data_IF_871199097234
#
_entry.id   IF_871199097234
#
_cell.length_a   1.000
_cell.length_b   1.000
_cell.length_c   1.000
_cell.angle_alpha   90.00
_cell.angle_beta   90.00
_cell.angle_gamma   90.00
#
_symmetry.space_group_name_H-M   'P 1'
#
loop_
_entity.id
_entity.type
_entity.pdbx_description
1 polymer ?
#
# COMPACT_ATOMS: atom_id res chain seq x y z
N UNK A 1 43.18 0.69 -51.77
CA UNK A 1 43.22 1.06 -50.39
C UNK A 1 43.01 2.85 -49.85
N UNK A 2 41.89 2.65 -50.01
CA UNK A 2 41.42 4.68 -49.64
C UNK A 2 41.34 4.69 -48.07
N UNK A 3 42.47 5.65 -47.81
CA UNK A 3 41.99 5.93 -46.52
C UNK A 3 40.92 6.69 -45.67
N UNK A 4 39.58 6.60 -45.41
CA UNK A 4 39.11 6.99 -45.14
C UNK A 4 39.43 8.07 -43.98
N UNK A 5 38.80 9.60 -43.91
CA UNK A 5 39.50 10.90 -43.71
C UNK A 5 38.67 10.27 -42.17
N UNK A 6 39.12 11.44 -41.17
CA UNK A 6 38.49 11.51 -39.91
C UNK A 6 37.10 12.00 -39.61
N UNK A 7 37.14 13.10 -40.53
CA UNK A 7 35.50 13.78 -40.95
C UNK A 7 34.74 12.95 -41.03
N UNK A 8 34.64 12.08 -41.87
CA UNK A 8 33.69 11.43 -42.41
C UNK A 8 33.28 10.30 -41.30
N UNK A 9 34.35 9.63 -40.23
CA UNK A 9 34.29 8.96 -39.02
C UNK A 9 33.41 9.61 -38.37
N UNK A 10 33.17 11.13 -38.67
CA UNK A 10 32.30 11.80 -37.19
C UNK A 10 31.12 11.57 -37.81
N UNK A 11 30.70 11.95 -39.01
CA UNK A 11 29.52 12.20 -39.90
C UNK A 11 28.43 11.25 -39.34
N UNK A 12 29.42 9.66 -39.91
CA UNK A 12 28.43 8.60 -39.30
C UNK A 12 28.04 8.37 -38.05
N UNK A 13 29.38 8.70 -37.08
CA UNK A 13 28.69 8.21 -35.75
C UNK A 13 27.78 8.97 -35.01
N UNK A 14 28.02 10.45 -35.47
CA UNK A 14 26.49 11.27 -35.23
C UNK A 14 24.69 10.66 -35.39
N UNK A 15 25.18 10.23 -36.91
CA UNK A 15 23.85 9.43 -37.02
C UNK A 15 23.07 8.37 -36.36
N UNK A 16 24.27 7.58 -35.77
CA UNK A 16 23.99 5.99 -34.73
C UNK A 16 23.75 6.26 -33.76
N UNK A 17 23.98 7.34 -32.78
CA UNK A 17 24.01 7.92 -31.74
C UNK A 17 22.37 8.69 -31.53
N UNK A 18 21.70 9.28 -32.72
CA UNK A 18 20.38 9.86 -32.22
C UNK A 18 19.42 8.65 -32.70
N UNK A 19 19.15 7.68 -32.97
CA UNK A 19 18.54 6.89 -33.35
C UNK A 19 18.32 5.99 -32.16
N UNK A 20 19.29 5.77 -31.44
CA UNK A 20 19.20 4.81 -29.98
C UNK A 20 18.06 5.48 -28.53
N UNK A 21 17.95 7.14 -28.84
CA UNK A 21 17.95 7.52 -27.69
C UNK A 21 16.44 8.32 -28.12
N UNK A 22 16.06 7.34 -29.39
CA UNK A 22 14.59 8.06 -29.14
C UNK A 22 13.31 6.49 -28.93
N UNK A 23 14.13 5.71 -28.80
CA UNK A 23 13.06 4.50 -28.37
C UNK A 23 13.67 4.59 -26.31
N UNK A 24 13.26 5.51 -26.20
CA UNK A 24 12.44 5.70 -24.70
C UNK A 24 12.06 4.28 -24.02
N UNK A 25 12.41 3.60 -23.16
CA UNK A 25 11.75 2.55 -22.86
C UNK A 25 10.36 2.58 -22.71
N UNK A 26 9.75 2.11 -23.68
CA UNK A 26 8.18 1.75 -23.33
C UNK A 26 8.26 0.59 -23.16
N UNK A 27 9.53 -0.16 -22.02
CA UNK A 27 9.18 -1.51 -21.72
C UNK A 27 8.32 -0.98 -20.41
N UNK A 28 7.19 -0.23 -20.44
CA UNK A 28 6.02 -0.90 -19.07
C UNK A 28 5.69 -2.27 -19.27
N UNK A 29 6.63 -2.71 -18.56
CA UNK A 29 6.12 -4.16 -18.19
C UNK A 29 4.72 -3.85 -18.10
N UNK A 30 3.71 -4.56 -19.33
CA UNK A 30 2.46 -5.00 -18.82
C UNK A 30 2.19 -5.59 -17.85
N UNK A 31 2.33 -5.31 -16.52
CA UNK A 31 1.89 -6.04 -15.20
C UNK A 31 0.55 -6.72 -15.53
N UNK A 32 -0.12 -8.25 -15.24
CA UNK A 32 -1.23 -7.96 -15.96
C UNK A 32 -1.57 -7.60 -14.35
N UNK A 33 -2.73 -6.58 -14.76
CA UNK A 33 -3.47 -5.61 -13.99
C UNK A 33 -5.05 -7.17 -13.31
N UNK A 34 -4.95 -7.06 -12.40
CA UNK A 34 -5.81 -7.77 -11.24
C UNK A 34 -6.87 -7.17 -11.01
N UNK A 35 -8.28 -7.57 -11.49
CA UNK A 35 -9.37 -6.58 -10.90
C UNK A 35 -10.48 -7.25 -10.02
N UNK A 36 -10.81 -6.52 -8.64
CA UNK A 36 -11.64 -7.45 -7.76
C UNK A 36 -12.47 -6.10 -7.46
N UNK A 37 -14.09 -6.33 -6.99
CA UNK A 37 -14.73 -5.32 -6.80
C UNK A 37 -14.94 -5.59 -5.01
N UNK A 38 -15.10 -4.53 -4.51
CA UNK A 38 -14.96 -4.59 -2.83
C UNK A 38 -16.27 -3.59 -2.85
N UNK A 39 -16.77 -3.71 -1.27
CA UNK A 39 -17.57 -3.00 -1.20
C UNK A 39 -17.66 -1.71 -1.57
N UNK A 40 -16.75 -1.37 -1.44
CA UNK A 40 -16.41 0.26 -1.35
C UNK A 40 -15.89 0.80 -2.65
N UNK A 41 -15.81 -0.43 -3.75
CA UNK A 41 -15.45 -0.31 -5.13
C UNK A 41 -14.67 -1.07 -5.74
N UNK A 42 -14.00 -0.88 -7.19
CA UNK A 42 -13.38 -1.66 -7.98
C UNK A 42 -11.94 -1.24 -7.35
N UNK A 43 -11.09 -2.35 -7.58
CA UNK A 43 -9.58 -2.52 -7.05
C UNK A 43 -8.75 -2.90 -7.99
N UNK A 44 -7.83 -2.07 -8.76
CA UNK A 44 -6.52 -2.85 -9.67
C UNK A 44 -5.49 -3.29 -8.62
N UNK A 45 -5.28 -4.51 -8.63
CA UNK A 45 -3.40 -4.44 -7.98
C UNK A 45 -2.32 -5.07 -9.01
N UNK A 46 -1.48 -6.44 -8.64
CA UNK A 46 -0.82 -6.75 -9.54
C UNK A 46 -0.91 -8.19 -9.43
N UNK A 47 -0.20 -8.78 -10.51
CA UNK A 47 0.10 -10.01 -10.03
C UNK A 47 1.82 -10.29 -10.31
N UNK A 48 2.31 -11.06 -9.38
CA UNK A 48 3.67 -11.42 -9.28
C UNK A 48 4.47 -12.56 -8.98
N UNK A 49 4.71 -13.35 -9.98
CA UNK A 49 4.55 -14.72 -9.44
C UNK A 49 3.72 -15.64 -9.07
N UNK A 50 2.61 -15.72 -9.83
CA UNK A 50 1.41 -16.50 -9.49
C UNK A 50 0.28 -16.10 -8.39
N UNK A 51 1.18 -14.91 -8.02
CA UNK A 51 0.40 -13.88 -6.53
C UNK A 51 -0.06 -12.60 -7.02
N UNK A 52 -1.68 -12.45 -6.82
CA UNK A 52 -2.32 -11.34 -6.77
C UNK A 52 -1.79 -10.40 -5.63
N UNK A 53 -1.44 -9.10 -5.56
CA UNK A 53 -1.11 -8.39 -4.36
C UNK A 53 -1.86 -7.18 -4.82
N UNK A 54 -2.71 -6.73 -4.09
CA UNK A 54 -2.82 -5.28 -3.73
C UNK A 54 -2.42 -4.28 -2.80
N UNK A 55 -1.80 -3.51 -2.79
CA UNK A 55 -1.45 -2.75 -1.91
C UNK A 55 -1.77 -1.51 -1.80
N UNK A 56 -2.04 -0.89 -0.72
CA UNK A 56 -2.87 0.28 -0.09
C UNK A 56 -4.34 0.46 -0.28
N UNK A 57 -5.45 -0.62 -0.45
CA UNK A 57 -6.55 -0.50 -0.24
C UNK A 57 -7.28 0.30 1.04
N UNK A 58 -8.27 1.58 0.88
CA UNK A 58 -8.68 1.62 2.33
C UNK A 58 -9.39 1.27 2.85
N UNK A 59 -9.34 1.03 4.21
CA UNK A 59 -10.10 0.32 5.07
C UNK A 59 -10.97 1.22 5.79
N UNK A 60 -10.45 2.86 6.11
CA UNK A 60 -11.12 3.71 7.00
C UNK A 60 -10.98 5.08 6.04
N UNK A 61 -11.61 6.15 6.20
CA UNK A 61 -11.78 7.25 5.58
C UNK A 61 -10.21 8.24 6.26
N UNK A 62 -9.96 8.96 5.61
CA UNK A 62 -8.75 10.11 5.95
C UNK A 62 -9.35 10.90 7.05
N UNK A 63 -8.14 10.61 8.10
CA UNK A 63 -8.33 11.27 9.44
C UNK A 63 -7.84 12.63 10.15
N UNK A 64 -7.27 12.95 8.80
CA UNK A 64 -6.61 14.18 8.76
C UNK A 64 -7.63 15.61 9.52
N UNK A 65 -9.10 15.54 9.03
CA UNK A 65 -10.27 16.28 9.97
C UNK A 65 -10.69 15.92 11.12
N UNK A 66 -10.32 14.77 11.56
CA UNK A 66 -11.29 14.16 12.44
C UNK A 66 -10.42 13.09 13.40
N UNK A 67 -9.30 13.64 13.85
CA UNK A 67 -8.39 13.07 14.87
C UNK A 67 -9.24 13.25 16.29
N UNK A 68 -8.76 12.10 16.68
CA UNK A 68 -9.01 11.36 18.39
C UNK A 68 -10.59 11.20 18.10
N UNK A 69 -11.16 11.15 16.96
CA UNK A 69 -12.43 10.21 16.95
C UNK A 69 -12.39 8.51 16.23
N UNK A 70 -13.35 8.29 16.13
CA UNK A 70 -13.65 6.72 15.95
C UNK A 70 -12.95 7.02 14.63
N UNK A 71 -12.55 5.93 14.01
CA UNK A 71 -12.65 5.87 12.56
C UNK A 71 -14.17 5.37 11.71
N UNK A 72 -14.29 6.41 10.41
CA UNK A 72 -15.74 5.91 9.54
C UNK A 72 -15.08 5.53 8.58
N UNK A 73 -15.77 4.52 7.54
CA UNK A 73 -15.41 3.68 6.88
C UNK A 73 -15.28 4.32 5.17
N UNK A 74 -14.12 3.90 4.37
CA UNK A 74 -13.85 4.93 3.50
C UNK A 74 -15.62 5.04 2.67
N UNK A 75 -14.95 6.22 1.73
CA UNK A 75 -16.31 6.66 1.17
C UNK A 75 -15.84 5.73 -0.33
N UNK A 76 -17.40 5.66 -0.56
CA UNK A 76 -17.35 4.74 -2.08
C UNK A 76 -16.65 5.38 -3.08
N UNK A 77 -15.94 4.77 -3.70
CA UNK A 77 -15.85 5.81 -5.34
C UNK A 77 -16.41 5.29 -6.93
N UNK A 78 -16.40 5.67 -7.25
CA UNK A 78 -16.34 5.46 -8.60
C UNK A 78 -14.93 4.70 -9.89
N UNK A 79 -15.19 4.18 -10.94
CA UNK A 79 -14.02 3.67 -11.94
C UNK A 79 -12.83 2.79 -10.76
N UNK A 80 -12.08 2.73 -11.03
CA UNK A 80 -10.91 1.63 -10.28
C UNK A 80 -9.64 2.33 -9.60
N UNK A 81 -10.07 2.33 -8.87
CA UNK A 81 -8.37 2.60 -7.51
C UNK A 81 -7.17 1.65 -7.77
N UNK A 82 -5.99 2.42 -8.17
CA UNK A 82 -4.97 1.53 -8.22
C UNK A 82 -4.43 1.06 -7.16
N UNK A 83 -4.39 0.02 -7.01
CA UNK A 83 -3.87 -0.99 -5.75
C UNK A 83 -1.99 -1.58 -6.14
N UNK A 84 -1.48 -0.79 -6.43
CA UNK A 84 -0.06 -1.42 -7.06
C UNK A 84 0.95 -0.96 -6.31
N UNK A 85 0.81 -0.19 -5.20
CA UNK A 85 1.81 0.72 -4.53
C UNK A 85 1.37 0.81 -3.19
N UNK A 86 2.11 0.53 -2.35
CA UNK A 86 1.49 1.32 -0.88
C UNK A 86 1.40 2.36 -0.75
N UNK A 87 0.45 2.49 -0.25
CA UNK A 87 -0.05 3.74 1.03
C UNK A 87 0.42 4.37 1.59
N UNK A 88 0.50 6.07 2.17
CA UNK A 88 1.17 6.39 3.15
C UNK A 88 1.17 5.29 4.73
N UNK A 89 1.99 5.80 5.29
CA UNK A 89 2.28 5.31 6.78
C UNK A 89 1.54 6.15 7.78
N UNK A 90 1.36 5.93 9.01
CA UNK A 90 0.68 6.75 10.03
C UNK A 90 2.06 7.99 10.17
N UNK A 91 1.84 9.05 11.06
CA UNK A 91 2.98 9.98 10.82
C UNK A 91 3.18 9.71 12.53
N UNK A 92 4.74 9.72 12.40
CA UNK A 92 5.72 8.82 13.40
C UNK A 92 6.91 9.54 13.50
N UNK A 93 7.83 9.78 14.29
CA UNK A 93 9.69 9.89 14.68
C UNK A 93 9.97 8.67 14.00
N UNK A 94 10.10 8.92 12.35
CA UNK A 94 11.22 8.23 11.66
C UNK A 94 12.76 8.49 12.17
N UNK A 95 12.94 7.50 13.10
CA UNK A 95 14.35 7.16 12.54
C UNK A 95 14.89 6.52 11.04
N UNK A 96 15.19 7.73 10.30
CA UNK A 96 15.43 7.11 8.92
C UNK A 96 14.98 5.13 8.61
N UNK A 97 14.50 4.26 8.56
CA UNK A 97 14.30 3.19 7.99
C UNK A 97 13.99 3.01 6.30
N UNK A 98 15.22 2.28 5.95
CA UNK A 98 14.74 2.03 4.14
C UNK A 98 13.43 1.61 4.11
N UNK A 99 12.79 2.05 3.16
CA UNK A 99 11.24 1.51 2.91
C UNK A 99 10.00 2.17 3.37
N UNK A 100 10.22 3.16 4.00
CA UNK A 100 9.41 3.61 5.01
C UNK A 100 8.26 4.70 4.47
N UNK A 101 8.73 5.21 3.41
CA UNK A 101 7.21 5.66 2.26
C UNK A 101 6.71 7.31 2.79
N UNK A 102 5.84 8.12 2.08
CA UNK A 102 5.43 9.18 2.95
C UNK A 102 4.48 8.75 3.87
N UNK A 103 4.41 9.93 4.61
CA UNK A 103 3.37 9.50 5.91
C UNK A 103 2.48 10.48 5.66
N UNK A 104 0.94 9.95 6.31
CA UNK A 104 0.27 10.72 5.92
C UNK A 104 -0.81 10.43 7.62
N UNK A 105 -1.75 11.09 7.95
CA UNK A 105 -3.08 10.89 8.57
C UNK A 105 -4.10 10.21 7.62
N UNK A 106 -4.21 10.14 6.43
CA UNK A 106 -4.45 9.39 5.85
C UNK A 106 -3.88 7.78 5.71
N UNK A 107 -3.94 6.69 6.78
CA UNK A 107 -3.04 5.93 6.73
C UNK A 107 -3.86 4.55 7.26
N UNK A 108 -5.07 4.68 6.67
CA UNK A 108 -6.48 3.26 7.57
C UNK A 108 -6.29 2.62 5.98
N UNK A 109 -4.99 2.25 5.54
CA UNK A 109 -4.49 1.33 4.29
C UNK A 109 -4.60 -0.19 4.75
N UNK A 110 -4.78 -1.21 4.26
CA UNK A 110 -4.34 -2.64 3.91
C UNK A 110 -3.77 -3.03 3.05
N UNK A 111 -3.20 -3.84 2.72
CA UNK A 111 -2.89 -4.88 1.86
C UNK A 111 -3.15 -6.61 2.00
N UNK A 112 -3.12 -7.12 0.45
CA UNK A 112 -3.75 -8.04 0.44
C UNK A 112 -2.89 -8.97 -0.37
N UNK A 113 -2.40 -10.08 0.22
CA UNK A 113 -1.80 -11.14 -1.37
C UNK A 113 -2.38 -12.41 -1.23
N UNK A 114 -3.05 -13.03 -2.62
CA UNK A 114 -3.54 -14.41 -2.54
C UNK A 114 -3.33 -15.04 -3.84
N UNK A 115 -2.94 -16.49 -3.81
CA UNK A 115 -2.90 -17.14 -5.06
C UNK A 115 -4.18 -17.35 -5.83
N UNK A 116 -5.18 -16.84 -5.48
CA UNK A 116 -6.48 -16.71 -6.27
C UNK A 116 -7.32 -16.16 -6.05
N UNK A 117 -7.91 -15.85 -7.33
CA UNK A 117 -9.19 -14.60 -6.94
C UNK A 117 -10.78 -14.99 -7.33
N UNK A 118 -11.87 -15.07 -6.38
CA UNK A 118 -13.05 -15.65 -7.08
C UNK A 118 -12.88 -17.37 -7.43
N UNK A 119 -12.06 -18.14 -6.85
CA UNK A 119 -12.04 -19.23 -7.52
C UNK A 119 -12.66 -20.19 -5.92
N UNK A 120 -13.74 -19.92 -5.50
CA UNK A 120 -14.58 -20.19 -4.32
C UNK A 120 -13.79 -21.12 -3.22
N UNK A 121 -12.22 -21.29 -3.18
CA UNK A 121 -11.86 -22.01 -2.44
C UNK A 121 -11.36 -21.03 -1.13
N UNK A 122 -12.14 -21.77 -0.29
CA UNK A 122 -12.18 -20.91 1.05
C UNK A 122 -10.59 -21.20 2.00
N UNK A 123 -10.04 -20.23 1.30
CA UNK A 123 -8.36 -20.03 1.87
C UNK A 123 -8.92 -19.25 3.06
N UNK A 124 -7.55 -19.58 4.42
CA UNK A 124 -7.70 -19.39 5.70
C UNK A 124 -7.03 -17.96 5.45
N UNK A 125 -7.48 -16.43 6.37
CA UNK A 125 -6.83 -15.30 5.93
C UNK A 125 -6.17 -15.41 7.30
N UNK A 126 -4.82 -14.88 7.19
CA UNK A 126 -3.99 -14.49 7.96
C UNK A 126 -3.23 -12.71 8.16
N UNK A 127 -4.51 -12.01 8.71
CA UNK A 127 -3.91 -10.92 9.49
C UNK A 127 -3.32 -10.19 9.90
N UNK A 128 -1.89 -9.61 9.77
CA UNK A 128 -0.89 -9.45 10.10
C UNK A 128 -0.93 -7.66 10.68
N UNK A 129 -0.70 -7.18 11.84
CA UNK A 129 -0.34 -5.97 12.44
C UNK A 129 1.09 -5.85 12.76
N UNK A 130 1.31 -4.84 12.29
CA UNK A 130 3.02 -4.81 12.51
C UNK A 130 3.28 -3.82 14.33
N UNK A 131 4.22 -4.36 14.80
CA UNK A 131 4.60 -3.89 16.15
C UNK A 131 5.27 -2.75 16.42
N UNK A 132 6.09 -1.92 17.32
CA UNK A 132 6.55 -0.99 17.18
C UNK A 132 5.81 -0.14 18.82
N UNK A 133 5.17 -0.81 19.42
CA UNK A 133 4.99 -0.01 20.68
C UNK A 133 4.03 1.11 20.45
N UNK A 134 3.29 0.95 19.68
CA UNK A 134 2.34 2.12 19.14
C UNK A 134 3.01 3.44 18.74
N UNK A 135 3.72 3.64 19.05
CA UNK A 135 4.78 4.67 18.67
C UNK A 135 5.20 4.64 16.98
N UNK A 136 5.61 3.99 16.65
CA UNK A 136 6.64 3.83 15.31
C UNK A 136 6.02 2.38 14.71
N UNK A 137 6.39 2.37 12.49
CA UNK A 137 5.90 1.11 12.51
C UNK A 137 5.54 0.96 11.24
N UNK A 138 5.27 0.16 10.56
CA UNK A 138 4.57 0.04 8.85
C UNK A 138 4.95 -0.97 8.52
N UNK A 139 3.49 -1.47 7.75
CA UNK A 139 3.44 -3.32 6.86
C UNK A 139 4.16 -2.49 5.47
N UNK A 140 4.76 -1.63 4.98
CA UNK A 140 4.92 -1.06 4.10
C UNK A 140 6.78 -1.66 3.89
N UNK A 141 6.89 -2.46 3.14
CA UNK A 141 8.29 -2.99 3.54
C UNK A 141 8.04 -4.63 3.44
N UNK A 142 9.37 -5.02 2.54
CA UNK A 142 9.19 -5.87 1.35
C UNK A 142 9.63 -7.02 2.93
N UNK A 143 9.93 -6.64 3.93
CA UNK A 143 9.87 -7.69 5.12
C UNK A 143 8.58 -8.40 5.21
N UNK A 144 7.12 -7.49 5.10
CA UNK A 144 6.19 -7.54 5.12
C UNK A 144 5.52 -8.35 3.72
N UNK A 145 6.23 -8.46 2.71
CA UNK A 145 5.43 -9.43 1.81
C UNK A 145 4.72 -10.70 1.82
N UNK A 146 3.80 -10.86 1.52
CA UNK A 146 2.77 -11.90 1.84
C UNK A 146 3.15 -13.25 0.64
N UNK A 147 3.86 -12.99 -0.18
CA UNK A 147 4.09 -14.13 -1.19
C UNK A 147 4.33 -14.75 -1.07
N UNK A 148 5.64 -15.46 0.24
CA UNK A 148 6.24 -16.55 0.51
C UNK A 148 5.04 -17.26 1.17
N UNK A 149 4.31 -16.62 2.10
CA UNK A 149 3.29 -17.20 3.00
C UNK A 149 2.03 -17.70 2.23
N UNK A 150 1.36 -17.14 0.76
CA UNK A 150 0.61 -17.98 0.16
C UNK A 150 1.03 -18.94 -0.50
N UNK A 151 2.46 -18.66 -0.88
CA UNK A 151 2.80 -19.71 -1.74
C UNK A 151 3.20 -21.11 -1.07
N UNK A 152 3.52 -20.96 0.47
CA UNK A 152 3.51 -22.05 1.01
C UNK A 152 2.44 -22.89 1.38
N UNK A 153 1.39 -22.09 2.06
CA UNK A 153 0.15 -22.17 2.68
C UNK A 153 -0.97 -22.38 2.22
N UNK A 154 -0.97 -21.65 0.84
CA UNK A 154 -2.53 -21.44 0.55
C UNK A 154 -3.69 -20.71 0.87
N UNK A 155 -2.83 -19.53 1.43
CA UNK A 155 -3.58 -18.63 2.43
C UNK A 155 -3.70 -17.42 1.95
N UNK A 156 -4.71 -16.48 2.45
CA UNK A 156 -4.75 -15.09 2.21
C UNK A 156 -4.06 -14.08 3.10
N UNK A 157 -2.85 -13.77 2.65
CA UNK A 157 -2.20 -12.68 3.76
C UNK A 157 -3.12 -11.69 3.55
N UNK A 158 -2.98 -10.79 4.76
CA UNK A 158 -3.46 -9.46 4.88
C UNK A 158 -2.74 -8.67 5.79
N UNK A 159 -1.83 -7.26 5.22
CA UNK A 159 -1.12 -6.88 6.24
C UNK A 159 -2.59 -5.37 6.90
N UNK A 160 -2.10 -4.78 7.78
CA UNK A 160 -2.74 -3.37 7.98
C UNK A 160 -1.63 -2.45 8.80
N UNK A 161 -1.80 -1.09 7.82
CA UNK A 161 -1.04 -0.29 9.00
C UNK A 161 -2.39 0.49 9.52
N UNK A 162 -2.20 1.07 10.81
CA UNK A 162 -2.80 1.68 11.73
C UNK A 162 -2.58 2.93 12.01
N UNK A 163 -3.56 3.82 12.93
CA UNK A 163 -3.05 5.22 13.29
C UNK A 163 -1.86 4.85 14.82
N UNK A 164 -0.77 6.12 15.11
CA UNK A 164 -0.01 5.34 15.76
C UNK A 164 0.33 6.96 16.33
N UNK A 165 0.31 6.80 17.96
CA UNK A 165 0.70 7.78 18.86
C UNK A 165 -0.51 8.37 19.57
N UNK A 166 -0.41 10.04 19.55
CA UNK A 166 -2.21 10.26 20.03
C UNK A 166 -2.98 10.29 18.99
N UNK A 167 -2.48 10.30 17.67
CA UNK A 167 -3.82 9.96 16.98
C UNK A 167 -3.82 8.60 16.85
N UNK A 168 -3.44 7.63 17.18
CA UNK A 168 -4.48 6.35 17.54
C UNK A 168 -4.70 5.95 18.90
N UNK A 169 -4.13 6.44 19.64
CA UNK A 169 -4.04 6.30 21.09
C UNK A 169 -4.42 6.78 22.55
N UNK A 170 -4.47 7.83 22.22
CA UNK A 170 -4.53 9.26 22.74
C UNK A 170 -6.35 8.98 23.54
N UNK A 171 -6.36 8.73 24.57
CA UNK A 171 -7.97 8.70 25.30
C UNK A 171 -8.32 9.60 26.03
N UNK A 172 -9.36 10.59 26.07
CA UNK A 172 -9.51 12.15 26.21
C UNK A 172 -10.55 11.89 27.01
N UNK A 173 -10.61 10.64 28.22
CA UNK A 173 -11.27 10.60 28.88
C UNK A 173 -10.97 11.39 30.41
N UNK A 174 -10.56 12.08 30.28
CA UNK A 174 -10.26 12.93 31.94
C UNK A 174 -10.52 14.48 31.81
N UNK A 175 -11.78 14.86 32.09
CA UNK A 175 -12.31 16.14 32.65
C UNK A 175 -13.75 16.69 32.07
N UNK A 176 -14.53 15.71 32.01
CA UNK A 176 -15.77 16.38 31.71
C UNK A 176 -16.78 15.33 32.57
N UNK A 177 -16.92 15.89 33.84
CA UNK A 177 -17.85 15.21 34.87
C UNK A 177 -19.29 15.18 34.27
N UNK A 178 -19.90 15.69 33.33
CA UNK A 178 -21.10 15.72 33.06
C UNK A 178 -21.63 15.59 31.52
N UNK A 179 -20.06 14.86 30.54
CA UNK A 179 -20.87 14.40 29.05
C UNK A 179 -20.27 13.32 29.18
N UNK A 180 -20.69 12.15 28.90
CA UNK A 180 -20.53 10.64 28.98
C UNK A 180 -19.65 10.79 27.08
N UNK A 181 -18.51 11.06 27.12
CA UNK A 181 -18.07 10.20 26.00
C UNK A 181 -17.59 8.75 26.09
N UNK A 182 -18.20 7.98 25.49
CA UNK A 182 -18.24 6.47 26.12
C UNK A 182 -16.63 6.52 25.77
N UNK A 183 -15.95 5.98 26.91
CA UNK A 183 -14.87 5.19 27.37
C UNK A 183 -14.89 4.31 25.62
N UNK A 184 -14.03 4.63 25.00
CA UNK A 184 -13.33 3.90 23.56
C UNK A 184 -13.05 2.53 24.74
N UNK A 185 -13.88 1.36 24.24
CA UNK A 185 -13.27 0.61 24.59
C UNK A 185 -12.04 0.20 24.09
N UNK A 186 -10.84 -0.97 24.61
CA UNK A 186 -9.52 -1.10 23.98
C UNK A 186 -9.83 -1.93 22.75
N UNK A 187 -10.82 -2.34 22.71
CA UNK A 187 -11.32 -3.51 21.78
C UNK A 187 -12.16 -2.82 20.79
N UNK A 188 -12.90 -1.41 20.63
CA UNK A 188 -13.10 -0.90 19.99
C UNK A 188 -12.25 -0.40 18.39
N UNK A 189 -10.82 -0.38 18.41
CA UNK A 189 -9.82 -0.05 17.67
C UNK A 189 -10.28 -1.35 16.79
N UNK A 190 -10.32 -2.17 16.38
CA UNK A 190 -10.54 -3.60 15.87
C UNK A 190 -12.00 -4.26 15.56
N UNK A 191 -12.71 -3.21 16.32
CA UNK A 191 -14.10 -4.05 16.24
C UNK A 191 -15.15 -3.58 14.76
N UNK A 192 -14.50 -4.67 13.89
CA UNK A 192 -15.68 -4.14 12.82
C UNK A 192 -16.72 -5.39 12.61
N UNK A 193 -17.89 -5.10 13.29
CA UNK A 193 -18.81 -5.27 13.25
C UNK A 193 -19.35 -5.69 11.73
#
# INVERSE_FOLDING_TARGET
>A
MTRLGRRRFLEYSGAAAVSHMARGDAFAWARDTTEVMTPAGRVSGIEEDGVHAFKGIPYGADTARTRFRAPVAPKAWTGILQCARFAPMAPQLTVARPGGGAQSEDCLHLNVWSAGLGDRKNRPVLVYFHGGAYNNGTVNSDLYDGKRLVHRGDVVVVTVNHRLNAFGYFILAISRRNTAIPAMPDSSIWCWR
#
